data_IF_070926661011
#
_entry.id   IF_070926661011
#
_cell.length_a   1.000
_cell.length_b   1.000
_cell.length_c   1.000
_cell.angle_alpha   90.00
_cell.angle_beta   90.00
_cell.angle_gamma   90.00
#
_symmetry.space_group_name_H-M   'P 1'
#
loop_
_entity.id
_entity.type
_entity.pdbx_description
1 polymer ?
#
# COMPACT_ATOMS: atom_id res chain seq x y z
N UNK A 1 -33.70 -6.33 -21.94
CA UNK A 1 -33.05 -4.41 -22.05
C UNK A 1 -33.28 -3.85 -21.11
N UNK A 2 -34.47 -4.01 -20.55
CA UNK A 2 -34.54 -2.55 -19.24
C UNK A 2 -33.69 -3.41 -18.23
N UNK A 3 -33.80 -4.93 -17.51
CA UNK A 3 -33.52 -5.56 -16.85
C UNK A 3 -31.95 -5.09 -16.73
N UNK A 4 -31.26 -5.66 -17.80
CA UNK A 4 -30.08 -5.13 -18.10
C UNK A 4 -29.27 -3.55 -17.99
N UNK A 5 -29.71 -3.31 -18.49
CA UNK A 5 -29.67 -1.45 -18.51
C UNK A 5 -29.90 -1.20 -16.69
N UNK A 6 -30.79 -1.71 -15.89
CA UNK A 6 -30.63 -1.45 -14.82
C UNK A 6 -29.43 -2.29 -13.72
N UNK A 7 -29.59 -3.15 -13.92
CA UNK A 7 -28.06 -4.24 -13.88
C UNK A 7 -26.69 -3.26 -13.38
N UNK A 8 -26.61 -2.86 -14.63
CA UNK A 8 -25.23 -1.84 -15.03
C UNK A 8 -25.38 -0.37 -14.32
N UNK A 9 -26.32 -0.29 -13.61
CA UNK A 9 -26.62 1.18 -13.10
C UNK A 9 -26.12 0.46 -11.71
N UNK A 10 -26.71 -0.44 -10.96
CA UNK A 10 -26.67 -1.28 -9.59
C UNK A 10 -25.60 -1.76 -9.02
N UNK A 11 -25.04 -2.54 -10.18
CA UNK A 11 -23.68 -3.44 -9.46
C UNK A 11 -22.32 -2.86 -9.97
N UNK A 12 -21.39 -2.62 -9.23
CA UNK A 12 -20.12 -2.12 -9.82
C UNK A 12 -19.54 -2.85 -10.98
N UNK A 13 -18.70 -2.21 -11.53
CA UNK A 13 -17.90 -2.90 -12.31
C UNK A 13 -17.04 -3.79 -12.13
N UNK A 14 -16.91 -4.76 -12.15
CA UNK A 14 -15.85 -5.61 -11.91
C UNK A 14 -14.35 -5.52 -12.31
N UNK A 15 -13.15 -5.46 -11.71
CA UNK A 15 -12.33 -4.89 -12.00
C UNK A 15 -11.63 -6.34 -12.16
N UNK A 16 -10.74 -6.40 -13.92
CA UNK A 16 -10.53 -7.84 -13.75
C UNK A 16 -9.51 -8.11 -13.26
N UNK A 17 -9.17 -9.88 -12.37
CA UNK A 17 -8.15 -9.91 -11.76
C UNK A 17 -7.12 -11.52 -12.33
N UNK A 18 -5.93 -11.30 -12.25
CA UNK A 18 -5.39 -12.87 -12.39
C UNK A 18 -6.16 -14.04 -11.85
N UNK A 19 -6.03 -15.33 -12.75
CA UNK A 19 -6.77 -16.46 -11.99
C UNK A 19 -5.81 -16.69 -11.00
N UNK A 20 -6.80 -17.59 -9.70
CA UNK A 20 -5.89 -18.02 -8.34
C UNK A 20 -4.50 -19.19 -8.78
N UNK A 21 -5.04 -19.66 -9.45
CA UNK A 21 -4.15 -20.67 -9.96
C UNK A 21 -2.84 -20.02 -10.95
N UNK A 22 -2.87 -19.15 -11.20
CA UNK A 22 -1.81 -18.60 -12.47
C UNK A 22 -1.15 -17.09 -11.39
N UNK A 23 -1.88 -16.37 -10.27
CA UNK A 23 -1.38 -15.19 -9.90
C UNK A 23 -0.30 -16.07 -8.16
N UNK A 24 -0.95 -17.58 -7.81
CA UNK A 24 -0.44 -18.47 -7.02
C UNK A 24 1.32 -18.46 -7.38
N UNK A 25 1.49 -18.63 -8.97
CA UNK A 25 2.85 -18.68 -9.31
C UNK A 25 4.07 -17.40 -9.49
N UNK A 26 3.61 -16.75 -9.27
CA UNK A 26 4.17 -15.26 -9.59
C UNK A 26 3.37 -14.00 -8.70
N UNK A 27 4.71 -13.18 -8.92
CA UNK A 27 4.18 -11.79 -8.08
C UNK A 27 3.69 -11.27 -8.38
N UNK A 28 3.34 -11.02 -10.38
CA UNK A 28 2.42 -10.10 -10.59
C UNK A 28 1.57 -9.35 -9.96
N UNK A 29 1.25 -8.00 -10.10
CA UNK A 29 -0.36 -7.75 -10.27
C UNK A 29 -1.14 -8.26 -10.19
N UNK A 30 -1.95 -8.52 -8.93
CA UNK A 30 -3.23 -9.53 -9.29
C UNK A 30 -4.40 -8.83 -9.50
N UNK A 31 -4.95 -7.42 -9.61
CA UNK A 31 -5.44 -6.79 -9.92
C UNK A 31 -5.10 -6.09 -11.10
N UNK A 32 -5.82 -6.25 -12.46
CA UNK A 32 -5.10 -5.92 -14.02
C UNK A 32 -5.80 -4.20 -13.98
N UNK A 33 -6.44 -3.42 -13.35
CA UNK A 33 -6.97 -2.69 -13.71
C UNK A 33 -8.18 -2.14 -14.50
N UNK A 34 -8.68 -1.43 -14.76
CA UNK A 34 -9.87 -1.34 -15.66
C UNK A 34 -9.32 -1.41 -17.31
N UNK A 35 -10.21 -1.44 -18.19
CA UNK A 35 -9.87 -0.84 -20.20
C UNK A 35 -10.42 0.22 -19.63
N UNK A 36 -10.53 0.92 -20.90
CA UNK A 36 -10.99 2.24 -20.95
C UNK A 36 -12.91 2.62 -21.16
N UNK A 37 -13.12 1.19 -21.39
CA UNK A 37 -14.50 1.16 -21.69
C UNK A 37 -15.05 0.48 -19.90
N UNK A 38 -14.71 -0.03 -19.57
CA UNK A 38 -15.15 -0.31 -17.99
C UNK A 38 -14.78 0.99 -17.14
N UNK A 39 -13.66 1.66 -17.22
CA UNK A 39 -13.57 2.93 -16.70
C UNK A 39 -14.88 4.14 -16.95
N UNK A 40 -15.06 3.89 -18.41
CA UNK A 40 -16.28 5.02 -18.57
C UNK A 40 -17.85 4.42 -18.03
N UNK A 41 -17.71 3.03 -18.25
CA UNK A 41 -18.78 2.35 -17.77
C UNK A 41 -19.12 2.79 -16.33
N UNK A 42 -18.38 1.81 -15.33
CA UNK A 42 -17.67 2.87 -14.23
C UNK A 42 -18.11 4.09 -13.87
N UNK A 43 -17.49 5.18 -14.53
CA UNK A 43 -17.33 6.48 -14.20
C UNK A 43 -19.14 7.30 -14.56
N UNK A 44 -20.15 6.30 -15.57
CA UNK A 44 -20.86 6.85 -16.05
C UNK A 44 -22.20 6.34 -14.60
N UNK A 45 -22.08 5.63 -13.72
CA UNK A 45 -22.74 4.81 -12.57
C UNK A 45 -22.84 6.58 -11.42
N UNK A 46 -21.24 7.38 -11.68
CA UNK A 46 -21.71 8.27 -10.44
C UNK A 46 -22.58 9.92 -10.86
N UNK A 47 -23.28 9.72 -9.91
CA UNK A 47 -24.73 10.87 -9.73
C UNK A 47 -24.77 12.16 -9.43
N UNK A 48 -23.26 12.45 -9.68
CA UNK A 48 -22.48 13.78 -9.69
C UNK A 48 -23.29 14.67 -8.17
N UNK A 49 -22.92 14.31 -7.27
CA UNK A 49 -23.71 14.64 -5.87
C UNK A 49 -23.10 16.52 -6.12
N UNK A 50 -24.12 17.47 -5.45
CA UNK A 50 -23.96 18.03 -5.16
C UNK A 50 -23.18 18.60 -3.91
N UNK A 51 -23.44 17.69 -2.81
CA UNK A 51 -23.14 17.56 -1.71
C UNK A 51 -22.24 16.39 -1.41
N UNK A 52 -20.99 16.19 -2.19
CA UNK A 52 -20.04 14.52 -2.24
C UNK A 52 -19.21 14.45 -1.40
N UNK A 53 -20.29 13.84 -0.46
CA UNK A 53 -19.21 13.04 1.23
C UNK A 53 -18.20 12.39 0.67
N UNK A 54 -18.47 11.83 -0.40
CA UNK A 54 -17.07 10.96 -1.18
C UNK A 54 -15.53 11.60 -0.54
N UNK A 55 -15.94 13.04 -0.91
CA UNK A 55 -14.79 14.12 -0.63
C UNK A 55 -14.17 14.55 0.39
N UNK A 56 -15.67 14.59 1.69
CA UNK A 56 -15.40 14.31 2.97
C UNK A 56 -14.67 13.54 3.63
N UNK A 57 -14.69 12.27 3.38
CA UNK A 57 -14.13 10.71 3.25
C UNK A 57 -12.99 10.54 2.82
N UNK A 58 -12.67 11.50 2.01
CA UNK A 58 -10.88 11.39 1.34
C UNK A 58 -10.12 12.27 2.02
N UNK A 59 -9.50 11.65 3.10
CA UNK A 59 -8.57 12.08 3.81
C UNK A 59 -7.44 13.21 2.96
N UNK A 60 -7.47 13.62 1.70
CA UNK A 60 -7.09 14.39 0.90
C UNK A 60 -7.85 15.26 0.28
N UNK A 61 -9.11 14.93 0.39
CA UNK A 61 -10.16 15.61 0.28
C UNK A 61 -10.16 15.84 -1.70
N UNK A 62 -9.70 15.07 -2.71
CA UNK A 62 -9.74 14.82 -4.08
C UNK A 62 -11.18 15.35 -4.33
N UNK A 63 -11.13 16.19 -5.35
CA UNK A 63 -12.28 16.34 -5.81
C UNK A 63 -13.02 15.38 -6.65
N UNK A 64 -13.21 14.13 -6.03
CA UNK A 64 -13.77 13.17 -6.89
C UNK A 64 -14.89 13.19 -7.94
N UNK A 65 -16.37 13.87 -7.76
CA UNK A 65 -17.15 14.47 -8.48
C UNK A 65 -16.69 14.44 -9.74
N UNK A 66 -15.58 15.80 -9.75
CA UNK A 66 -14.82 15.76 -11.03
C UNK A 66 -13.95 15.67 -12.02
N UNK A 67 -12.77 14.97 -11.31
CA UNK A 67 -12.10 13.93 -11.59
C UNK A 67 -12.91 12.91 -12.79
N UNK A 68 -13.64 12.30 -12.23
CA UNK A 68 -14.63 11.45 -12.44
C UNK A 68 -15.75 11.78 -14.17
N UNK A 69 -16.34 12.78 -13.81
CA UNK A 69 -16.67 13.79 -14.55
C UNK A 69 -15.77 14.10 -15.90
N UNK A 70 -14.75 14.36 -15.80
CA UNK A 70 -13.68 14.25 -16.57
C UNK A 70 -13.51 12.85 -17.65
N UNK A 71 -13.55 11.90 -16.61
CA UNK A 71 -13.36 10.48 -17.18
C UNK A 71 -14.37 10.09 -18.29
N UNK A 72 -15.40 10.67 -17.79
CA UNK A 72 -16.64 10.52 -18.75
C UNK A 72 -16.78 11.34 -19.88
N UNK A 73 -16.02 12.54 -20.14
CA UNK A 73 -15.68 13.60 -21.04
C UNK A 73 -15.00 12.52 -21.65
N UNK A 74 -13.38 11.87 -21.66
CA UNK A 74 -12.88 11.47 -22.34
C UNK A 74 -11.24 12.27 -21.94
N UNK A 75 -11.79 13.03 -21.47
CA UNK A 75 -10.69 14.22 -20.95
C UNK A 75 -9.64 13.78 -19.89
N UNK A 76 -8.56 12.96 -20.13
CA UNK A 76 -7.98 11.79 -19.16
C UNK A 76 -6.70 12.64 -18.45
N UNK A 77 -6.06 14.04 -19.54
CA UNK A 77 -5.27 14.56 -18.74
C UNK A 77 -5.80 15.73 -17.78
N UNK A 78 -6.50 16.38 -18.02
CA UNK A 78 -7.39 17.17 -16.90
C UNK A 78 -7.82 16.02 -15.73
N UNK A 79 -8.19 15.33 -16.15
CA UNK A 79 -8.55 14.31 -14.93
C UNK A 79 -7.45 14.15 -13.86
N UNK A 80 -6.16 13.70 -14.53
CA UNK A 80 -4.97 13.50 -14.01
C UNK A 80 -4.59 14.63 -13.29
N UNK A 81 -4.56 15.60 -13.68
CA UNK A 81 -4.57 16.95 -13.15
C UNK A 81 -5.06 17.71 -11.72
N UNK A 82 -6.12 17.11 -11.93
CA UNK A 82 -7.50 17.46 -11.36
C UNK A 82 -6.96 16.25 -9.70
N UNK A 83 -6.72 15.35 -9.71
CA UNK A 83 -6.71 14.15 -9.04
C UNK A 83 -4.88 14.35 -8.39
N UNK A 84 -3.80 15.15 -9.30
CA UNK A 84 -2.68 15.81 -8.80
C UNK A 84 -2.56 17.17 -8.15
N UNK A 85 -3.86 18.00 -7.89
CA UNK A 85 -3.83 19.00 -7.19
C UNK A 85 -3.91 18.51 -5.30
N UNK A 86 -4.11 17.15 -5.58
CA UNK A 86 -4.43 17.09 -3.78
C UNK A 86 -3.38 15.36 -3.94
N UNK A 87 -2.95 15.04 -4.58
CA UNK A 87 -2.83 13.92 -4.50
C UNK A 87 -1.06 13.82 -5.32
N UNK A 88 -0.32 13.47 -4.37
CA UNK A 88 1.48 13.21 -5.19
C UNK A 88 1.83 12.30 -5.38
N UNK A 89 0.70 10.80 -5.32
CA UNK A 89 1.11 9.67 -5.58
C UNK A 89 -0.52 8.93 -5.89
N UNK A 90 -1.25 9.04 -7.05
CA UNK A 90 -2.42 8.85 -7.62
C UNK A 90 -2.36 7.21 -7.69
N UNK A 91 -1.38 6.85 -8.41
CA UNK A 91 -1.13 5.36 -8.88
C UNK A 91 -1.02 4.68 -7.81
N UNK A 92 -0.72 5.04 -6.63
CA UNK A 92 -0.39 4.10 -5.52
C UNK A 92 -2.02 4.32 -4.38
N UNK A 93 -2.48 5.33 -4.71
CA UNK A 93 -3.16 5.66 -3.62
C UNK A 93 -4.63 4.65 -4.08
N UNK A 94 -5.17 4.37 -5.58
CA UNK A 94 -6.21 4.03 -6.29
C UNK A 94 -5.45 2.46 -6.12
N UNK A 95 -4.42 2.22 -5.78
CA UNK A 95 -4.11 0.29 -5.23
C UNK A 95 -4.07 -0.03 -4.12
N UNK A 96 -4.06 0.98 -3.17
CA UNK A 96 -3.46 0.42 -1.76
C UNK A 96 -4.49 0.99 -0.45
N UNK A 97 -5.36 1.87 -0.76
CA UNK A 97 -6.37 2.75 0.14
C UNK A 97 -7.32 1.67 0.67
N UNK A 98 -7.66 1.53 1.64
CA UNK A 98 -9.11 1.15 2.18
C UNK A 98 -10.31 1.72 1.69
N UNK A 99 -10.84 1.63 0.27
CA UNK A 99 -11.39 3.02 0.38
C UNK A 99 -12.93 2.77 1.24
N UNK A 100 -13.31 1.24 0.88
CA UNK A 100 -14.57 1.16 1.77
C UNK A 100 -14.40 1.63 3.21
N UNK A 101 -13.38 2.17 3.53
CA UNK A 101 -13.62 2.32 5.18
C UNK A 101 -13.37 4.29 4.94
N UNK A 102 -13.20 4.40 3.34
CA UNK A 102 -13.22 5.91 3.11
C UNK A 102 -14.21 6.43 2.25
N UNK A 103 -13.18 7.05 0.99
CA UNK A 103 -14.47 7.85 -0.43
C UNK A 103 -15.60 7.12 -0.59
N UNK A 104 -15.56 6.02 -1.08
CA UNK A 104 -16.35 4.61 -0.88
C UNK A 104 -17.95 4.91 0.09
N UNK A 105 -17.30 4.43 1.22
CA UNK A 105 -18.15 4.67 2.30
C UNK A 105 -18.96 5.96 2.27
N UNK A 106 -18.15 6.88 2.02
CA UNK A 106 -19.26 8.22 1.29
C UNK A 106 -19.90 8.36 0.03
N UNK A 107 -19.68 7.24 -0.67
CA UNK A 107 -20.64 7.14 -1.84
C UNK A 107 -21.91 7.33 -1.38
N UNK A 108 -22.71 8.21 -2.24
CA UNK A 108 -24.44 8.41 -2.22
C UNK A 108 -25.20 7.82 -2.56
N UNK A 109 -24.75 6.52 -4.01
CA UNK A 109 -25.01 5.91 -4.72
C UNK A 109 -25.73 4.67 -3.59
N UNK A 110 -26.75 5.10 -3.35
CA UNK A 110 -27.53 3.57 -2.35
C UNK A 110 -28.47 2.49 -3.10
N UNK A 111 -29.03 2.88 -4.04
CA UNK A 111 -29.63 2.24 -4.82
C UNK A 111 -29.05 0.83 -5.40
N UNK A 112 -27.94 0.70 -5.43
CA UNK A 112 -26.35 -0.20 -5.88
C UNK A 112 -25.15 -0.27 -5.15
N UNK A 113 -24.22 -0.49 -5.89
CA UNK A 113 -22.92 -0.74 -5.10
C UNK A 113 -22.50 0.51 -4.71
N UNK A 114 -21.82 1.63 -4.24
CA UNK A 114 -20.35 2.32 -4.39
C UNK A 114 -20.04 2.69 -5.79
N UNK A 115 -19.74 3.77 -5.86
CA UNK A 115 -18.75 4.05 -7.03
C UNK A 115 -17.38 3.36 -7.05
N UNK A 116 -16.88 2.69 -7.83
CA UNK A 116 -15.06 2.23 -7.45
C UNK A 116 -14.54 3.54 -7.89
N UNK A 117 -14.03 4.16 -7.13
CA UNK A 117 -13.32 6.05 -7.01
C UNK A 117 -11.94 4.96 -7.12
N UNK A 118 -11.68 4.22 -6.12
CA UNK A 118 -9.75 3.53 -6.01
C UNK A 118 -9.26 3.01 -7.75
N UNK A 119 -10.81 2.18 -8.37
CA UNK A 119 -10.41 2.13 -9.53
C UNK A 119 -10.19 2.96 -10.53
N UNK A 120 -11.02 4.23 -10.51
CA UNK A 120 -11.21 5.05 -11.58
C UNK A 120 -9.83 5.91 -11.34
N UNK A 121 -9.73 6.45 -9.90
CA UNK A 121 -8.12 6.85 -9.77
C UNK A 121 -6.75 6.55 -10.38
N UNK A 122 -6.83 5.01 -9.87
CA UNK A 122 -5.73 3.73 -10.53
C UNK A 122 -5.88 3.89 -11.94
N UNK A 123 -7.03 3.92 -12.71
CA UNK A 123 -7.33 4.16 -14.35
C UNK A 123 -6.49 5.60 -14.69
N UNK A 124 -6.88 6.14 -14.26
CA UNK A 124 -6.18 7.88 -14.69
C UNK A 124 -4.94 8.01 -14.49
N UNK A 125 -4.85 7.56 -13.32
CA UNK A 125 -2.84 7.38 -13.05
C UNK A 125 -2.03 6.68 -13.61
N UNK A 126 -2.54 5.74 -14.05
CA UNK A 126 -1.98 4.53 -14.38
C UNK A 126 -1.41 5.00 -16.23
N UNK A 127 -2.46 5.53 -16.91
CA UNK A 127 -2.80 6.51 -18.30
C UNK A 127 -1.85 7.38 -18.05
N UNK A 128 -1.85 8.19 -17.26
CA UNK A 128 -0.91 9.33 -17.18
C UNK A 128 0.53 8.75 -17.46
N UNK A 129 0.94 8.01 -16.39
CA UNK A 129 2.20 7.25 -16.09
C UNK A 129 2.87 6.46 -17.69
N UNK A 130 1.80 6.31 -18.28
CA UNK A 130 1.93 5.97 -19.25
C UNK A 130 1.68 6.80 -20.75
N UNK A 131 0.94 7.63 -20.81
CA UNK A 131 1.26 9.11 -22.11
C UNK A 131 2.56 10.30 -21.58
N UNK A 132 2.80 10.28 -19.62
CA UNK A 132 3.51 11.19 -19.13
C UNK A 132 3.07 12.18 -19.13
N UNK A 133 3.12 12.57 -17.45
CA UNK A 133 2.11 13.69 -16.66
C UNK A 133 3.12 14.69 -16.83
N UNK A 134 2.58 15.70 -17.37
CA UNK A 134 2.94 17.31 -16.83
C UNK A 134 3.52 17.38 -15.97
N UNK A 135 4.18 18.65 -15.96
CA UNK A 135 5.25 19.20 -14.70
C UNK A 135 4.40 19.98 -14.26
N UNK A 136 3.98 19.96 -12.95
CA UNK A 136 3.56 21.14 -12.52
C UNK A 136 3.95 22.61 -12.70
N UNK A 137 3.61 23.53 -12.80
CA UNK A 137 4.53 24.89 -12.32
C UNK A 137 4.77 25.28 -10.98
N UNK A 138 6.19 25.16 -11.04
CA UNK A 138 6.75 25.46 -9.88
C UNK A 138 6.61 27.23 -9.23
N UNK A 139 6.41 27.34 -8.22
CA UNK A 139 6.85 28.76 -7.59
C UNK A 139 8.07 29.47 -7.92
N UNK A 140 8.14 30.76 -8.10
CA UNK A 140 10.08 31.29 -7.92
C UNK A 140 10.56 30.51 -6.54
N UNK A 141 11.48 30.71 -6.41
CA UNK A 141 12.73 30.05 -5.77
C UNK A 141 12.02 31.35 -4.33
N UNK A 142 12.20 30.41 -3.18
CA UNK A 142 12.00 30.98 -1.85
C UNK A 142 13.75 31.49 -1.23
N UNK A 143 14.85 30.76 -1.71
CA UNK A 143 16.03 30.76 -1.51
C UNK A 143 16.45 30.33 0.02
N UNK A 144 14.93 29.70 0.50
CA UNK A 144 14.91 28.64 1.71
C UNK A 144 15.53 26.96 1.27
N UNK A 145 16.23 26.43 1.77
CA UNK A 145 16.45 25.04 1.79
C UNK A 145 15.75 24.03 3.05
N UNK A 146 14.99 23.12 2.74
CA UNK A 146 14.74 21.78 3.77
C UNK A 146 15.32 20.26 3.41
N UNK A 147 15.52 19.75 4.56
CA UNK A 147 15.66 18.42 5.01
C UNK A 147 14.86 17.47 5.05
N UNK A 148 14.25 16.52 4.38
CA UNK A 148 13.47 15.61 4.29
C UNK A 148 13.99 14.41 4.93
N UNK A 149 13.66 14.03 6.20
CA UNK A 149 14.48 12.49 6.64
C UNK A 149 13.03 11.64 6.54
N UNK A 150 13.58 10.52 5.63
CA UNK A 150 12.60 9.13 5.42
C UNK A 150 12.13 9.46 4.09
N UNK A 151 12.18 8.73 3.07
CA UNK A 151 11.83 8.82 1.74
C UNK A 151 10.22 7.85 1.73
N UNK A 152 9.38 7.68 3.36
CA UNK A 152 7.97 7.28 3.11
C UNK A 152 7.21 8.31 2.84
N UNK A 153 5.74 7.48 2.33
CA UNK A 153 4.63 8.19 1.71
C UNK A 153 4.58 9.97 2.32
N UNK A 154 5.02 9.53 3.66
CA UNK A 154 5.11 11.38 4.26
C UNK A 154 5.79 12.15 3.85
N UNK A 155 7.19 11.47 3.87
CA UNK A 155 8.67 12.24 3.15
C UNK A 155 8.42 12.86 2.03
N UNK A 156 7.75 11.57 1.32
CA UNK A 156 8.45 12.26 -0.61
C UNK A 156 6.77 12.97 -0.35
N UNK A 157 5.82 12.90 0.01
CA UNK A 157 4.13 13.86 -0.23
C UNK A 157 4.92 15.44 0.77
N UNK A 158 5.31 15.48 1.71
CA UNK A 158 5.76 16.66 2.25
C UNK A 158 7.21 17.36 1.16
N UNK A 159 7.97 16.34 0.73
CA UNK A 159 9.01 17.31 -0.13
C UNK A 159 8.60 17.68 -1.20
N UNK A 160 7.10 17.33 -2.10
CA UNK A 160 6.72 17.70 -3.31
C UNK A 160 5.83 19.02 -2.88
N UNK A 161 5.36 19.26 -1.84
CA UNK A 161 4.53 20.37 -1.79
C UNK A 161 5.66 21.06 -1.22
N UNK A 162 6.45 21.04 -0.71
CA UNK A 162 7.97 22.43 -0.76
C UNK A 162 8.38 22.55 -1.36
N UNK A 163 9.02 21.68 -2.69
CA UNK A 163 8.87 21.74 -3.53
C UNK A 163 8.55 22.21 -5.15
N UNK A 164 6.77 22.16 -4.80
CA UNK A 164 6.58 23.30 -5.83
C UNK A 164 5.96 24.68 -4.93
N UNK A 165 6.41 24.84 -3.71
CA UNK A 165 6.35 25.90 -3.34
C UNK A 165 7.17 26.84 -3.30
N UNK A 166 8.73 26.33 -4.25
CA UNK A 166 9.94 26.83 -4.13
C UNK A 166 10.82 27.01 -3.45
N UNK A 167 10.79 25.94 -2.57
CA UNK A 167 12.03 25.30 -2.12
C UNK A 167 12.91 24.53 -2.53
N UNK A 168 14.32 24.86 -1.97
CA UNK A 168 15.31 23.40 -2.32
C UNK A 168 15.06 22.13 -1.35
N UNK A 169 14.56 21.15 -1.58
CA UNK A 169 14.59 19.93 -0.95
C UNK A 169 15.58 18.74 -1.19
N UNK A 170 15.96 18.17 0.17
CA UNK A 170 16.95 16.81 -0.46
C UNK A 170 16.11 16.32 0.96
N UNK A 171 15.94 14.86 0.43
CA UNK A 171 15.61 13.61 1.06
C UNK A 171 16.29 13.10 1.48
N UNK A 172 16.91 12.45 2.69
CA UNK A 172 17.59 11.27 3.31
C UNK A 172 16.70 10.33 3.84
N UNK A 173 16.89 9.44 2.91
CA UNK A 173 16.84 7.92 3.16
C UNK A 173 17.63 6.53 3.30
N UNK A 174 17.54 5.79 4.75
CA UNK A 174 18.61 5.11 5.50
C UNK A 174 18.68 3.86 4.84
N UNK A 175 17.76 3.57 3.92
CA UNK A 175 17.50 2.04 2.98
C UNK A 175 18.40 2.44 1.10
N UNK A 176 18.89 1.50 0.76
CA UNK A 176 18.94 1.82 -0.91
C UNK A 176 18.47 2.15 -2.06
N UNK A 177 17.11 2.06 -1.57
CA UNK A 177 15.85 2.23 -2.59
C UNK A 177 14.52 3.24 -2.02
N UNK A 178 14.55 4.34 -2.20
CA UNK A 178 13.21 5.31 -1.59
C UNK A 178 11.94 4.57 -1.93
N UNK A 179 11.18 5.23 -0.79
CA UNK A 179 9.37 4.87 -1.13
C UNK A 179 9.31 4.12 0.16
N UNK A 180 9.85 3.35 1.03
CA UNK A 180 9.57 3.17 2.20
C UNK A 180 8.95 1.94 2.33
N UNK A 181 7.59 1.90 3.06
CA UNK A 181 6.66 0.77 2.86
C UNK A 181 6.16 0.66 1.83
N UNK A 182 6.14 1.70 0.67
CA UNK A 182 5.82 1.48 -0.69
C UNK A 182 6.65 0.76 -1.48
N UNK A 183 8.19 0.24 -0.92
CA UNK A 183 8.95 -0.54 -1.37
C UNK A 183 9.01 -1.78 -0.64
N UNK A 184 9.35 -1.44 0.49
CA UNK A 184 9.96 -2.98 1.25
C UNK A 184 8.97 -3.78 1.68
N UNK A 185 7.83 -2.95 1.95
CA UNK A 185 6.21 -3.62 2.83
C UNK A 185 5.05 -4.10 2.22
N UNK A 186 4.63 -3.63 0.95
CA UNK A 186 4.05 -4.27 0.30
C UNK A 186 3.97 -4.68 -0.61
N UNK A 187 3.57 -6.06 -1.32
CA UNK A 187 3.93 -6.99 -1.87
C UNK A 187 3.81 -6.39 -3.78
N UNK A 188 4.31 -6.72 -4.50
CA UNK A 188 4.50 -6.75 -6.14
C UNK A 188 3.03 -6.95 -6.28
N UNK A 189 2.26 -8.17 -6.16
CA UNK A 189 1.08 -8.02 -6.56
C UNK A 189 -0.09 -7.34 -5.75
N UNK A 190 0.15 -6.74 -5.14
CA UNK A 190 -0.44 -5.16 -4.67
C UNK A 190 -0.18 -3.84 -4.95
N UNK A 191 1.23 -3.37 -5.38
CA UNK A 191 1.53 -2.41 -5.93
C UNK A 191 3.13 -2.93 -6.31
N UNK A 192 2.97 -2.77 -7.87
CA UNK A 192 4.29 -2.96 -8.36
C UNK A 192 5.18 -1.73 -8.04
N UNK A 193 6.44 -2.35 -8.25
CA UNK A 193 7.93 -1.53 -7.78
C UNK A 193 8.39 -0.34 -8.54
N UNK A 194 7.06 -0.86 -10.01
CA UNK A 194 7.46 0.25 -11.26
C UNK A 194 6.23 1.42 -11.31
N UNK A 195 5.62 1.41 -10.52
CA UNK A 195 4.56 2.05 -10.08
C UNK A 195 5.33 3.16 -9.44
N UNK A 196 5.81 2.85 -8.07
CA UNK A 196 6.67 3.83 -6.99
C UNK A 196 7.53 4.40 -7.71
N UNK A 197 8.58 3.93 -8.80
CA UNK A 197 9.38 4.34 -8.55
C UNK A 197 9.37 5.41 -10.10
N UNK A 198 8.21 5.49 -11.16
CA UNK A 198 7.37 6.38 -11.83
C UNK A 198 7.14 7.51 -10.97
N UNK A 199 6.42 7.33 -9.97
CA UNK A 199 6.22 7.99 -9.04
C UNK A 199 7.11 9.19 -8.33
N UNK A 200 8.12 8.43 -7.81
CA UNK A 200 9.28 8.77 -7.29
C UNK A 200 9.91 9.51 -8.33
N UNK A 201 10.06 9.30 -9.89
CA UNK A 201 10.86 9.73 -10.65
C UNK A 201 9.96 11.26 -11.40
N UNK A 202 8.56 11.09 -10.96
CA UNK A 202 8.16 12.32 -11.23
C UNK A 202 8.14 13.71 -9.87
N UNK A 203 8.14 13.15 -8.84
CA UNK A 203 9.15 14.18 -7.90
C UNK A 203 10.01 14.41 -8.33
N UNK A 204 11.18 13.87 -8.54
CA UNK A 204 12.47 14.00 -8.79
C UNK A 204 12.41 14.95 -9.90
N UNK A 205 11.60 15.30 -11.12
CA UNK A 205 10.93 16.07 -11.94
C UNK A 205 10.91 17.57 -11.39
N UNK A 206 9.94 17.40 -10.09
CA UNK A 206 9.84 18.58 -9.41
C UNK A 206 11.13 19.27 -8.68
N UNK A 207 12.58 18.81 -9.18
CA UNK A 207 13.92 19.42 -8.51
C UNK A 207 14.17 18.50 -6.92
N UNK A 208 13.11 17.92 -6.59
CA UNK A 208 13.75 17.40 -5.39
C UNK A 208 14.80 15.95 -5.36
N UNK A 209 16.01 16.30 -4.66
CA UNK A 209 16.82 15.63 -4.66
C UNK A 209 17.05 14.47 -3.38
N UNK A 210 16.83 12.93 -4.16
CA UNK A 210 16.77 11.63 -3.14
C UNK A 210 18.15 11.55 -2.77
N UNK A 211 19.08 11.54 -1.14
CA UNK A 211 20.29 10.90 -0.65
C UNK A 211 20.05 9.67 -0.37
N UNK A 212 19.87 8.66 -0.90
CA UNK A 212 19.73 7.03 -0.15
C UNK A 212 21.15 6.59 0.78
N UNK A 213 21.26 5.59 1.42
CA UNK A 213 22.25 4.81 2.23
C UNK A 213 22.71 6.00 3.39
N UNK A 214 21.73 6.91 3.91
CA UNK A 214 21.87 8.03 4.56
C UNK A 214 20.89 7.72 6.15
N UNK A 215 21.75 7.14 7.10
CA UNK A 215 21.10 6.99 8.36
C UNK A 215 20.95 8.49 9.12
N UNK A 216 19.79 9.45 9.32
CA UNK A 216 20.29 10.25 9.84
C UNK A 216 20.15 9.78 11.19
N UNK A 217 21.06 10.07 12.27
CA UNK A 217 21.45 9.94 13.92
C UNK A 217 22.41 8.89 14.07
N UNK A 218 22.44 8.79 12.69
CA UNK A 218 24.25 7.95 12.74
C UNK A 218 24.68 8.26 11.67
N UNK A 219 25.02 8.46 10.34
CA UNK A 219 26.41 8.62 9.40
C UNK A 219 25.64 10.44 9.20
N UNK A 220 24.78 11.21 10.12
CA UNK A 220 24.72 12.55 10.08
C UNK A 220 24.01 12.75 11.01
N UNK A 221 23.56 14.06 12.04
CA UNK A 221 22.71 14.40 12.96
C UNK A 221 21.48 15.28 12.52
N UNK A 222 21.06 15.75 13.69
CA UNK A 222 20.04 16.87 12.77
C UNK A 222 20.50 18.29 13.22
N UNK A 223 21.68 18.25 13.77
CA UNK A 223 22.44 19.56 14.09
C UNK A 223 23.19 19.44 12.91
N UNK A 224 24.00 18.12 12.54
CA UNK A 224 24.29 18.36 11.53
C UNK A 224 23.82 19.26 9.53
N UNK A 225 22.56 18.65 9.51
CA UNK A 225 21.91 19.08 8.84
C UNK A 225 21.63 20.76 8.95
N UNK A 226 21.57 21.71 10.22
CA UNK A 226 21.19 22.83 10.29
C UNK A 226 22.57 23.46 9.79
N UNK A 227 23.87 23.09 10.28
CA UNK A 227 25.36 23.33 9.67
C UNK A 227 25.64 23.38 8.43
N UNK A 228 25.05 21.98 7.62
CA UNK A 228 24.74 22.42 6.01
C UNK A 228 24.15 23.21 5.43
N UNK A 229 23.18 23.86 6.14
CA UNK A 229 22.61 25.21 6.09
C UNK A 229 21.14 24.76 5.92
N UNK A 230 20.49 23.92 6.04
CA UNK A 230 19.06 23.56 5.91
C UNK A 230 18.21 24.65 6.60
N UNK A 231 17.46 25.37 6.33
CA UNK A 231 16.66 26.12 7.48
C UNK A 231 15.52 25.43 7.83
N UNK A 232 15.03 24.13 7.66
CA UNK A 232 14.31 23.16 8.09
C UNK A 232 14.24 21.93 8.11
N UNK A 233 13.85 20.90 8.87
CA UNK A 233 14.03 19.76 8.97
C UNK A 233 13.12 18.84 9.15
N UNK A 234 11.78 18.13 8.32
CA UNK A 234 10.56 17.27 8.64
C UNK A 234 11.51 16.42 8.72
N UNK A 235 10.56 15.37 10.19
CA UNK A 235 10.77 13.62 10.18
C UNK A 235 9.48 12.87 9.29
N UNK A 236 9.71 12.19 9.04
CA UNK A 236 9.35 11.46 8.30
C UNK A 236 9.14 10.01 8.07
N UNK A 237 10.20 9.54 9.30
CA UNK A 237 11.20 7.85 9.26
C UNK A 237 9.61 6.82 9.87
N UNK A 238 8.59 7.05 9.72
CA UNK A 238 7.75 6.05 10.21
C UNK A 238 7.16 5.43 11.14
N UNK A 239 7.22 3.69 11.52
CA UNK A 239 7.09 3.46 12.49
C UNK A 239 8.08 2.32 11.73
N UNK A 240 9.05 1.90 11.82
CA UNK A 240 9.53 0.47 10.91
C UNK A 240 10.05 -0.58 11.92
N UNK A 241 10.20 -0.46 13.34
CA UNK A 241 10.34 -1.51 13.98
C UNK A 241 9.34 -2.12 14.66
N UNK A 242 10.14 -3.34 14.59
CA UNK A 242 9.14 -4.96 14.93
C UNK A 242 9.09 -4.66 16.33
N UNK A 243 7.77 -5.24 16.91
CA UNK A 243 6.60 -5.53 17.94
C UNK A 243 6.91 -6.95 18.07
N UNK A 244 8.00 -7.25 18.90
CA UNK A 244 7.91 -8.76 18.97
C UNK A 244 6.84 -9.22 20.01
N UNK A 245 6.45 -10.32 20.05
CA UNK A 245 5.50 -10.79 21.08
C UNK A 245 5.82 -11.14 22.37
N UNK A 246 7.25 -11.33 22.48
CA UNK A 246 7.62 -11.84 23.64
C UNK A 246 7.32 -12.75 24.74
N UNK A 247 7.45 -14.46 23.51
CA UNK A 247 7.10 -15.39 24.13
C UNK A 247 8.33 -16.28 23.71
N UNK A 248 8.09 -17.51 24.45
CA UNK A 248 9.27 -18.42 24.75
C UNK A 248 9.37 -19.25 23.33
N UNK A 249 10.48 -19.25 22.66
CA UNK A 249 10.97 -19.96 21.12
C UNK A 249 10.87 -18.80 20.12
N UNK A 250 10.85 -17.43 20.62
CA UNK A 250 11.21 -16.43 19.30
C UNK A 250 11.98 -16.37 18.46
N UNK A 251 13.22 -17.01 18.95
CA UNK A 251 14.78 -16.76 18.25
C UNK A 251 14.69 -18.44 17.71
N UNK A 252 13.56 -19.32 17.62
CA UNK A 252 13.87 -20.28 16.70
C UNK A 252 14.54 -20.00 15.24
N UNK A 253 15.39 -20.98 14.86
CA UNK A 253 15.32 -20.63 13.20
C UNK A 253 13.93 -21.16 12.63
N UNK A 254 13.49 -20.66 11.49
CA UNK A 254 12.08 -20.46 10.92
C UNK A 254 11.16 -19.23 11.22
N UNK A 255 11.52 -18.45 12.71
CA UNK A 255 10.49 -17.50 13.11
C UNK A 255 11.15 -15.92 12.10
N UNK A 256 10.04 -15.59 11.57
CA UNK A 256 10.50 -14.33 11.08
C UNK A 256 9.60 -12.83 11.68
N UNK A 257 9.95 -12.45 11.72
CA UNK A 257 9.13 -10.53 11.74
C UNK A 257 8.78 -10.53 10.78
N UNK A 258 7.38 -9.89 10.65
CA UNK A 258 6.95 -9.66 9.56
C UNK A 258 7.41 -8.64 8.74
N UNK A 259 8.02 -7.64 9.46
CA UNK A 259 9.11 -6.92 8.77
C UNK A 259 10.29 -7.16 7.98
N UNK A 260 10.79 -8.26 8.91
CA UNK A 260 11.97 -8.90 8.33
C UNK A 260 11.74 -10.26 6.74
N UNK A 261 10.38 -10.94 7.52
CA UNK A 261 10.00 -11.89 6.07
C UNK A 261 9.29 -10.98 4.28
N UNK A 262 9.18 -9.84 5.05
CA UNK A 262 8.47 -8.94 3.74
C UNK A 262 9.53 -8.09 3.07
N UNK A 263 11.11 -7.58 3.94
CA UNK A 263 11.79 -6.69 3.40
C UNK A 263 12.86 -7.36 2.39
N UNK A 264 12.43 -8.87 3.00
CA UNK A 264 13.53 -9.75 2.12
C UNK A 264 12.75 -10.13 0.61
N UNK A 265 11.81 -10.38 0.65
CA UNK A 265 10.65 -10.79 -0.56
C UNK A 265 10.62 -9.21 -1.07
N UNK A 266 10.54 -8.38 -1.09
CA UNK A 266 10.05 -6.88 -1.67
C UNK A 266 11.21 -6.32 -2.21
N UNK A 267 12.32 -5.77 -0.59
CA UNK A 267 13.56 -5.32 -1.33
C UNK A 267 14.54 -6.42 -2.03
N UNK A 268 14.57 -7.37 -1.16
CA UNK A 268 15.75 -7.85 -1.11
C UNK A 268 15.83 -8.88 -2.43
N UNK A 269 14.02 -8.93 -3.35
CA UNK A 269 13.64 -9.63 -4.51
C UNK A 269 14.02 -11.29 -3.69
N UNK A 270 13.86 -11.92 -2.56
CA UNK A 270 14.18 -13.43 -2.25
C UNK A 270 13.36 -14.26 -3.07
N UNK A 271 12.35 -13.68 -3.32
CA UNK A 271 11.50 -14.49 -3.98
C UNK A 271 12.55 -15.22 -5.59
N UNK A 272 13.63 -14.54 -6.27
CA UNK A 272 14.15 -15.04 -7.05
C UNK A 272 15.46 -15.88 -6.88
N UNK A 273 16.07 -15.83 -5.36
CA UNK A 273 17.40 -16.69 -5.25
C UNK A 273 17.36 -17.65 -5.72
N UNK A 274 17.73 -18.62 -6.15
CA UNK A 274 19.20 -17.72 -6.09
C UNK A 274 19.83 -16.95 -7.44
N UNK A 275 19.17 -17.35 -7.98
CA UNK A 275 19.71 -16.83 -9.26
C UNK A 275 19.54 -14.92 -10.04
N UNK A 276 18.67 -14.09 -9.43
CA UNK A 276 18.61 -13.15 -9.28
C UNK A 276 18.76 -12.34 -8.28
N UNK A 277 18.92 -13.17 -6.92
CA UNK A 277 18.94 -12.46 -5.49
C UNK A 277 19.77 -13.43 -4.73
N UNK A 278 20.72 -12.20 -4.57
CA UNK A 278 21.48 -13.42 -3.40
C UNK A 278 21.29 -13.36 -1.64
N UNK A 279 19.61 -12.88 -1.81
CA UNK A 279 19.74 -12.72 -0.34
C UNK A 279 18.67 -13.83 0.17
N UNK A 280 18.68 -14.81 0.82
CA UNK A 280 17.58 -16.40 0.66
C UNK A 280 16.71 -16.10 1.77
N UNK A 281 15.82 -16.94 0.92
CA UNK A 281 14.59 -17.36 2.13
C UNK A 281 14.05 -17.86 2.23
N UNK A 282 13.54 -18.88 3.40
CA UNK A 282 13.27 -20.02 3.70
C UNK A 282 11.73 -20.08 3.89
N UNK A 283 10.67 -20.94 3.13
CA UNK A 283 9.11 -21.05 3.48
C UNK A 283 9.16 -22.54 2.55
N UNK A 284 8.44 -23.48 3.92
CA UNK A 284 8.32 -24.57 3.15
C UNK A 284 7.21 -25.24 4.15
N UNK A 285 6.58 -26.32 4.29
CA UNK A 285 5.55 -26.73 5.02
C UNK A 285 4.48 -25.79 5.18
N UNK A 286 4.22 -26.14 6.45
CA UNK A 286 3.07 -25.06 6.91
C UNK A 286 3.92 -24.08 7.94
N UNK A 287 2.81 -23.01 7.54
CA UNK A 287 3.19 -21.20 8.16
C UNK A 287 2.35 -20.81 8.54
N UNK A 288 2.58 -20.15 9.71
CA UNK A 288 1.22 -20.05 10.84
C UNK A 288 1.84 -18.35 10.99
N UNK A 289 1.00 -17.52 10.66
CA UNK A 289 1.41 -16.29 11.04
C UNK A 289 0.57 -15.60 12.19
N UNK A 290 1.11 -15.05 13.22
CA UNK A 290 0.98 -14.44 14.53
C UNK A 290 0.47 -13.30 14.49
N UNK A 291 -1.01 -13.09 14.45
CA UNK A 291 -1.09 -11.50 14.41
C UNK A 291 -2.34 -11.31 13.19
N UNK A 292 -3.26 -9.56 13.33
CA UNK A 292 -3.99 -9.92 12.60
C UNK A 292 -3.43 -9.42 11.38
N UNK A 293 -2.21 -8.21 11.26
CA UNK A 293 -1.65 -7.82 10.39
C UNK A 293 -0.91 -9.04 9.08
N UNK A 294 -1.65 -9.98 8.77
CA UNK A 294 -0.80 -10.78 8.26
C UNK A 294 -0.89 -11.09 6.95
N UNK A 295 -1.79 -10.35 6.17
CA UNK A 295 -2.47 -10.84 5.14
C UNK A 295 -1.35 -11.24 3.72
N UNK A 296 -0.65 -9.89 3.69
CA UNK A 296 0.50 -9.65 2.29
C UNK A 296 1.46 -10.72 2.95
N UNK A 297 1.59 -11.21 3.51
CA UNK A 297 2.86 -12.00 3.98
C UNK A 297 2.70 -13.72 4.36
N UNK A 298 1.50 -13.84 4.13
CA UNK A 298 0.65 -14.60 3.90
C UNK A 298 0.65 -15.28 2.19
N UNK A 299 0.06 -14.10 2.11
CA UNK A 299 0.30 -14.82 0.52
C UNK A 299 0.96 -14.46 -0.35
N UNK A 300 2.40 -13.66 0.13
CA UNK A 300 3.49 -14.39 -0.41
C UNK A 300 4.39 -15.30 0.20
N UNK A 301 3.76 -15.84 1.39
CA UNK A 301 3.46 -17.46 1.97
C UNK A 301 3.62 -18.66 0.89
N UNK A 302 2.50 -18.34 0.34
CA UNK A 302 1.46 -19.44 -0.76
C UNK A 302 2.33 -19.13 -2.15
N UNK A 303 2.94 -18.19 -2.30
CA UNK A 303 3.47 -17.96 -3.73
C UNK A 303 4.85 -18.66 -3.58
N UNK A 304 5.62 -18.89 -2.29
CA UNK A 304 6.85 -19.32 -1.91
C UNK A 304 6.83 -20.58 -1.94
N UNK A 305 5.54 -21.43 -2.26
CA UNK A 305 5.56 -22.89 -1.84
C UNK A 305 5.17 -23.48 -0.96
N UNK A 306 4.47 -22.54 0.47
CA UNK A 306 4.20 -22.80 1.59
C UNK A 306 2.56 -24.18 1.19
N UNK A 307 2.68 -25.28 1.57
CA UNK A 307 1.60 -26.38 1.76
C UNK A 307 0.33 -25.84 2.53
N UNK A 308 0.63 -25.30 3.89
CA UNK A 308 -0.78 -24.40 4.22
C UNK A 308 0.05 -22.91 4.61
N UNK A 309 -1.31 -21.96 5.22
CA UNK A 309 -0.90 -21.04 5.40
C UNK A 309 -1.85 -20.47 6.04
N UNK A 310 -1.95 -20.14 7.55
CA UNK A 310 -2.59 -20.01 8.55
C UNK A 310 -2.63 -18.76 9.19
N UNK A 311 -3.50 -17.26 9.32
CA UNK A 311 -3.11 -16.53 10.48
C UNK A 311 -4.35 -17.55 11.61
N UNK A 312 -3.53 -16.46 12.74
CA UNK A 312 -3.70 -16.60 14.38
C UNK A 312 -3.95 -15.58 14.67
N UNK A 313 -5.26 -14.95 15.21
CA UNK A 313 -5.75 -13.98 15.59
C UNK A 313 -6.74 -13.89 16.46
N UNK A 314 -6.85 -12.63 17.43
CA UNK A 314 -7.39 -12.34 18.54
C UNK A 314 -9.07 -12.46 18.43
N UNK A 315 -9.05 -11.05 17.69
CA UNK A 315 -10.63 -10.45 17.18
C UNK A 315 -11.09 -10.26 15.71
N UNK A 316 -9.75 -9.52 14.77
CA UNK A 316 -10.39 -9.55 13.03
C UNK A 316 -9.40 -9.47 12.69
N UNK A 317 -9.24 -10.19 11.61
CA UNK A 317 -7.75 -9.79 10.16
C UNK A 317 -7.79 -8.06 10.58
N UNK A 318 -6.40 -7.68 9.75
CA UNK A 318 -6.74 -6.19 9.77
C UNK A 318 -6.02 -5.76 8.47
N UNK A 319 -6.79 -5.32 7.23
CA UNK A 319 -6.29 -5.15 5.79
C UNK A 319 -7.81 -4.94 4.95
N UNK A 320 -7.60 -4.23 3.58
CA UNK A 320 -8.54 -4.07 2.74
C UNK A 320 -9.37 -5.47 2.44
N UNK A 321 -10.90 -5.31 2.70
CA UNK A 321 -11.59 -6.22 1.93
C UNK A 321 -10.91 -7.00 1.19
N UNK A 322 -10.44 -6.67 -0.51
CA UNK A 322 -10.43 -6.93 -1.49
C UNK A 322 -9.11 -8.08 -1.12
N UNK A 323 -7.82 -7.50 -0.47
CA UNK A 323 -7.29 -8.43 0.02
C UNK A 323 -7.26 -9.34 0.52
N UNK A 324 -8.32 -8.88 1.61
CA UNK A 324 -8.72 -10.10 2.71
C UNK A 324 -9.29 -11.51 1.53
N UNK A 325 -9.91 -11.00 0.74
CA UNK A 325 -11.25 -11.76 -0.06
C UNK A 325 -10.12 -12.46 -1.08
N UNK A 326 -9.25 -12.23 -1.58
CA UNK A 326 -7.95 -12.71 -2.60
C UNK A 326 -7.68 -13.56 -1.55
N UNK A 327 -6.62 -12.93 -0.58
CA UNK A 327 -6.09 -13.98 0.18
C UNK A 327 -6.74 -15.70 0.65
N UNK A 328 -8.53 -15.55 1.04
CA UNK A 328 -8.65 -16.39 1.43
C UNK A 328 -9.22 -17.35 0.08
N UNK A 329 -9.54 -16.64 -1.18
CA UNK A 329 -9.35 -17.29 -2.64
C UNK A 329 -8.22 -17.79 -3.27
N UNK A 330 -7.03 -17.49 -2.39
CA UNK A 330 -5.41 -17.99 -2.77
C UNK A 330 -5.45 -19.34 -1.78
N UNK A 331 -6.38 -19.34 -0.79
CA UNK A 331 -6.35 -20.45 0.56
C UNK A 331 -5.69 -19.94 1.68
N UNK A 332 -5.58 -19.12 1.69
CA UNK A 332 -5.34 -18.55 3.41
C UNK A 332 -6.12 -19.13 4.51
N UNK A 333 -6.12 -19.44 5.42
CA UNK A 333 -6.97 -19.94 6.52
C UNK A 333 -7.06 -18.86 7.44
N UNK A 334 -7.81 -18.79 8.35
CA UNK A 334 -8.16 -17.72 9.13
C UNK A 334 -8.68 -18.26 10.48
N UNK A 335 -7.56 -18.03 11.61
CA UNK A 335 -7.85 -18.76 12.78
C UNK A 335 -8.19 -17.78 13.94
N UNK A 336 -9.33 -17.13 14.27
CA UNK A 336 -9.86 -15.84 15.36
C UNK A 336 -10.21 -16.89 16.42
N UNK A 337 -9.84 -15.82 17.92
CA UNK A 337 -9.86 -16.20 18.81
C UNK A 337 -8.76 -17.33 19.06
N UNK A 338 -7.89 -16.51 18.74
CA UNK A 338 -6.22 -17.34 19.31
C UNK A 338 -5.32 -16.45 19.86
N UNK A 339 -4.45 -16.66 20.58
CA UNK A 339 -3.65 -16.27 21.12
C UNK A 339 -1.95 -17.08 21.45
N UNK A 340 -0.98 -16.66 20.95
CA UNK A 340 0.43 -17.52 20.86
C UNK A 340 1.01 -17.36 22.52
N UNK A 341 1.23 -18.77 22.79
CA UNK A 341 1.76 -18.83 24.67
C UNK A 341 3.06 -18.81 24.19
N UNK A 342 3.68 -20.04 22.61
CA UNK A 342 5.37 -20.29 23.03
C UNK A 342 5.13 -21.15 21.85
N UNK A 343 6.56 -20.89 21.08
CA UNK A 343 7.07 -21.82 20.01
C UNK A 343 8.06 -22.84 20.45
N UNK A 344 7.76 -23.79 19.92
CA UNK A 344 8.75 -25.27 20.32
C UNK A 344 9.21 -25.49 18.77
N UNK A 345 10.63 -25.43 18.80
CA UNK A 345 11.72 -26.13 18.23
C UNK A 345 11.98 -27.98 18.06
N UNK A 346 12.40 -28.09 17.07
CA UNK A 346 13.09 -29.75 17.48
C UNK A 346 14.07 -30.03 17.61
N UNK A 347 14.88 -30.83 17.48
CA UNK A 347 16.38 -30.83 18.14
C UNK A 347 17.56 -30.15 17.46
N UNK A 348 16.70 -30.01 16.02
CA UNK A 348 18.22 -28.71 14.97
C UNK A 348 17.92 -27.01 15.38
N UNK A 349 16.76 -26.98 16.59
CA UNK A 349 16.54 -25.41 16.73
C UNK A 349 15.53 -24.86 15.34
N UNK A 350 15.06 -25.68 14.88
CA UNK A 350 13.92 -25.14 13.63
C UNK A 350 12.79 -25.04 14.23
N UNK A 351 12.23 -24.19 14.56
CA UNK A 351 10.18 -24.49 14.54
C UNK A 351 8.98 -25.44 14.34
N UNK A 352 9.09 -26.34 15.21
CA UNK A 352 8.06 -27.24 14.84
C UNK A 352 6.24 -27.22 15.04
N UNK A 353 6.62 -26.36 16.40
CA UNK A 353 5.13 -26.33 16.47
C UNK A 353 4.75 -24.67 17.46
N UNK A 354 4.07 -24.80 17.35
CA UNK A 354 3.05 -23.80 17.88
C UNK A 354 2.21 -23.55 18.76
N UNK A 355 2.35 -23.10 20.16
CA UNK A 355 1.62 -23.57 21.29
C UNK A 355 0.46 -22.33 21.18
N UNK A 356 -0.65 -22.60 21.16
CA UNK A 356 -1.94 -21.41 20.60
C UNK A 356 -2.83 -22.00 22.01
N UNK A 357 -3.45 -20.64 22.35
CA UNK A 357 -4.77 -20.76 23.85
C UNK A 357 -5.97 -19.82 22.61
N UNK A 358 -7.19 -20.94 23.12
CA UNK A 358 -8.45 -20.43 22.56
C UNK A 358 -8.70 -19.51 23.57
N UNK A 359 -9.20 -17.88 22.79
CA UNK A 359 -10.37 -17.11 24.12
C UNK A 359 -11.41 -17.55 23.89
N UNK A 360 -12.14 -16.89 24.92
CA UNK A 360 -13.50 -16.67 24.93
C UNK A 360 -13.89 -15.46 24.53
N UNK A 361 -14.41 -14.86 24.48
CA UNK A 361 -14.80 -13.37 24.39
C UNK A 361 -15.52 -12.95 25.98
N UNK A 362 -14.79 -11.83 26.55
CA UNK A 362 -15.42 -11.12 27.69
C UNK A 362 -16.30 -10.27 27.87
N UNK A 363 -16.45 -9.85 29.02
CA UNK A 363 -17.67 -8.65 28.61
C UNK A 363 -16.84 -7.42 27.90
N UNK A 364 -17.53 -6.56 27.35
CA UNK A 364 -17.03 -5.29 26.49
C UNK A 364 -16.39 -4.55 27.94
N UNK A 365 -15.36 -4.31 27.64
CA UNK A 365 -15.03 -3.24 28.15
C UNK A 365 -15.74 -1.40 28.19
N UNK A 366 -15.31 -0.71 29.00
CA UNK A 366 -15.87 0.77 29.06
C UNK A 366 -15.84 1.41 27.45
N UNK A 367 -14.99 0.61 26.28
CA UNK A 367 -15.03 1.60 25.19
C UNK A 367 -15.88 0.54 23.90
N UNK A 368 -16.64 -0.65 24.70
CA UNK A 368 -17.51 -1.45 23.78
C UNK A 368 -16.76 -1.96 23.56
N UNK A 369 -15.63 -2.89 23.76
CA UNK A 369 -14.62 -3.93 22.34
C UNK A 369 -14.43 -4.83 23.67
#
# INVERSE_FOLDING_TARGET
>A
MWMQKLEFRLKQVRMPELPVEERLKTFDEVALGYSEEQALAEASRCLQCTRPLCVEMCPLHVNIPEFIKLIRLGDYEEAAEEIRRKNCMPSVCGRVCPQEALCAMGCKNTIGDPINIGALERFVADWELETGAAVPEIAPSTGKSVAVVGSGPAGLSAATELAKSGHHVVVFEALHEPGGVLIYGIPEFRLPKRIVKKEIDYIRKLGVEIKTNVIVGKTLTIDDLFDEGFNAVFLGTGAGLPKLLGIPGENLCGVYSLNEFLLRINLMKASLFPYKSKTPIKVRGRVAILGARGMDAARSALRLGAEEVCIFYQRKVVGRADDIRRGLEEGVKLQPSTKPVRLIGDEKRWVKLVELIKLKPGQPDRTGK
#
